data_IF_153417713980
#
_entry.id   IF_153417713980
#
_cell.length_a   1.000
_cell.length_b   1.000
_cell.length_c   1.000
_cell.angle_alpha   90.00
_cell.angle_beta   90.00
_cell.angle_gamma   90.00
#
_symmetry.space_group_name_H-M   'P 1'
#
loop_
_entity.id
_entity.type
_entity.pdbx_description
1 polymer ?
#
# COMPACT_ATOMS: atom_id res chain seq x y z
N UNK A 1 -3.24 12.82 -0.84
CA UNK A 1 -4.56 12.08 -1.05
C UNK A 1 -5.33 13.43 -1.85
N UNK A 2 -5.91 13.19 -2.32
CA UNK A 2 -6.95 14.40 -3.52
C UNK A 2 -8.25 13.41 -3.56
N UNK A 3 -9.24 14.62 -3.71
CA UNK A 3 -10.64 13.94 -4.28
C UNK A 3 -10.86 13.90 -5.89
N UNK A 4 -11.59 13.36 -6.35
CA UNK A 4 -11.49 13.57 -7.70
C UNK A 4 -10.37 13.11 -8.84
N UNK A 5 -9.69 11.93 -8.70
CA UNK A 5 -8.60 11.75 -9.15
C UNK A 5 -8.73 11.42 -10.34
N UNK A 6 -9.49 10.96 -11.07
CA UNK A 6 -10.04 11.12 -12.83
C UNK A 6 -9.59 12.45 -13.27
N UNK A 7 -9.62 13.83 -12.58
CA UNK A 7 -9.15 14.83 -13.25
C UNK A 7 -7.61 15.17 -13.38
N UNK A 8 -6.54 14.10 -12.36
CA UNK A 8 -5.16 14.99 -12.33
C UNK A 8 -4.33 13.64 -13.20
N UNK A 9 -5.13 12.61 -13.47
CA UNK A 9 -4.19 11.69 -13.93
C UNK A 9 -3.38 11.58 -14.87
N UNK A 10 -3.32 12.43 -16.43
CA UNK A 10 -2.92 13.12 -17.58
C UNK A 10 -1.30 13.80 -16.94
N UNK A 11 -1.95 14.35 -16.12
CA UNK A 11 -1.00 15.18 -15.50
C UNK A 11 0.18 14.36 -14.98
N UNK A 12 -0.28 13.60 -14.43
CA UNK A 12 0.92 12.71 -13.43
C UNK A 12 1.59 11.80 -13.83
N UNK A 13 1.23 11.26 -15.15
CA UNK A 13 1.55 10.41 -16.33
C UNK A 13 2.65 11.10 -17.25
N UNK A 14 2.18 12.66 -17.29
CA UNK A 14 3.00 13.63 -18.06
C UNK A 14 4.46 13.93 -17.31
N UNK A 15 4.02 14.26 -16.41
CA UNK A 15 5.48 14.06 -15.13
C UNK A 15 5.78 12.91 -14.57
N UNK A 16 6.17 11.88 -15.74
CA UNK A 16 6.80 10.37 -15.62
C UNK A 16 5.97 9.81 -14.43
N UNK A 17 4.97 9.30 -14.20
CA UNK A 17 4.36 8.49 -13.17
C UNK A 17 4.17 7.37 -14.05
N UNK A 18 4.91 6.10 -13.65
CA UNK A 18 4.80 4.93 -13.65
C UNK A 18 3.34 4.00 -13.04
N UNK A 19 3.21 4.96 -12.51
CA UNK A 19 2.07 4.16 -11.19
C UNK A 19 1.29 5.20 -10.79
N UNK A 20 -0.06 5.24 -10.66
CA UNK A 20 -0.98 5.85 -9.74
C UNK A 20 -1.75 4.88 -8.85
N UNK A 21 -1.88 5.39 -7.85
CA UNK A 21 -2.69 5.03 -6.79
C UNK A 21 -3.95 5.78 -5.92
N UNK A 22 -5.32 5.58 -6.07
CA UNK A 22 -5.56 6.50 -5.91
C UNK A 22 -6.84 5.69 -4.93
N UNK A 23 -7.91 6.58 -3.39
CA UNK A 23 -8.99 5.91 -2.59
C UNK A 23 -9.71 5.58 -3.51
N UNK A 24 -10.08 4.24 -3.02
CA UNK A 24 -11.65 3.99 -3.55
C UNK A 24 -12.83 5.00 -3.21
N UNK A 25 -12.65 5.59 -2.18
CA UNK A 25 -13.46 6.55 -1.42
C UNK A 25 -13.06 8.21 -2.11
N UNK A 26 -12.43 8.08 -2.57
CA UNK A 26 -11.91 9.55 -3.53
C UNK A 26 -13.09 9.91 -5.09
N UNK A 27 -13.64 9.07 -5.09
CA UNK A 27 -14.27 8.72 -6.58
C UNK A 27 -15.45 7.99 -6.97
N UNK A 28 -16.60 8.10 -7.44
CA UNK A 28 -17.71 7.74 -7.45
C UNK A 28 -17.87 6.23 -8.61
N UNK A 29 -16.36 6.55 -9.26
CA UNK A 29 -16.50 5.52 -10.40
C UNK A 29 -15.40 4.93 -10.77
N UNK A 30 -15.08 3.87 -9.46
CA UNK A 30 -13.61 3.60 -9.42
C UNK A 30 -12.71 2.82 -11.00
N UNK A 31 -13.62 2.10 -11.54
CA UNK A 31 -13.40 1.60 -12.74
C UNK A 31 -13.14 2.22 -13.38
N UNK A 32 -14.14 3.72 -13.61
CA UNK A 32 -13.50 4.38 -14.87
C UNK A 32 -12.10 5.02 -14.33
N UNK A 33 -11.72 5.02 -13.24
CA UNK A 33 -10.14 5.62 -12.70
C UNK A 33 -8.80 4.77 -12.99
N UNK A 34 -9.25 3.47 -12.65
CA UNK A 34 -8.48 2.45 -13.53
C UNK A 34 -8.29 2.32 -14.93
N UNK A 35 -9.27 2.05 -15.71
CA UNK A 35 -9.26 2.34 -17.34
C UNK A 35 -8.45 3.67 -17.35
N UNK A 36 -8.88 4.43 -17.13
CA UNK A 36 -8.59 6.11 -17.27
C UNK A 36 -6.33 5.91 -17.16
N UNK A 37 -6.43 5.63 -16.19
CA UNK A 37 -5.00 4.71 -15.72
C UNK A 37 -4.04 4.20 -16.56
N UNK A 38 -4.32 3.08 -17.22
CA UNK A 38 -4.57 1.90 -17.76
C UNK A 38 -4.24 2.71 -19.38
N UNK A 39 -5.09 3.42 -19.70
CA UNK A 39 -5.59 4.09 -21.04
C UNK A 39 -3.96 5.03 -21.20
N UNK A 40 -3.80 5.66 -19.99
CA UNK A 40 -2.92 6.72 -20.12
C UNK A 40 -1.48 5.94 -19.97
N UNK A 41 -1.40 4.39 -19.81
CA UNK A 41 0.10 3.86 -20.35
C UNK A 41 1.11 3.68 -18.49
N UNK A 42 0.23 4.22 -17.65
CA UNK A 42 0.03 4.15 -16.15
C UNK A 42 -0.24 2.70 -15.38
N UNK A 43 0.51 2.24 -14.52
CA UNK A 43 -0.47 1.55 -13.76
C UNK A 43 -1.10 1.69 -12.47
N UNK A 44 -2.29 0.99 -12.35
CA UNK A 44 -3.55 1.65 -12.00
C UNK A 44 -3.41 0.68 -10.12
N UNK A 45 -3.31 1.64 -8.84
CA UNK A 45 -3.44 1.23 -7.62
C UNK A 45 -4.60 1.55 -7.41
N UNK A 46 -5.48 0.71 -6.48
CA UNK A 46 -6.59 1.26 -5.74
C UNK A 46 -6.34 1.12 -4.41
N UNK A 47 -6.71 2.42 -3.44
CA UNK A 47 -6.73 2.30 -1.69
C UNK A 47 -7.99 2.09 -1.30
N UNK A 48 -7.71 1.28 0.07
CA UNK A 48 -8.98 1.71 1.27
C UNK A 48 -8.24 2.12 2.42
N UNK A 49 -9.40 2.63 3.10
CA UNK A 49 -9.32 2.99 4.26
C UNK A 49 -9.38 1.91 5.46
N UNK A 50 -9.05 2.24 6.31
CA UNK A 50 -9.09 1.33 7.77
C UNK A 50 -10.74 1.19 7.78
N UNK A 51 -11.42 2.30 8.07
CA UNK A 51 -13.62 2.15 8.01
C UNK A 51 -14.11 1.88 6.65
N UNK A 52 -13.47 1.10 6.17
CA UNK A 52 -13.97 0.74 4.62
C UNK A 52 -14.23 -0.71 4.47
N UNK A 53 -14.68 -1.60 3.98
CA UNK A 53 -15.09 -2.68 3.72
C UNK A 53 -14.27 -3.21 3.22
N UNK A 54 -13.29 -4.52 2.85
CA UNK A 54 -12.79 -4.94 1.82
C UNK A 54 -13.83 -5.50 0.77
N UNK A 55 -15.13 -5.83 1.24
CA UNK A 55 -15.84 -6.26 -0.01
C UNK A 55 -16.39 -4.99 -0.90
N UNK A 56 -16.05 -4.05 -0.57
CA UNK A 56 -15.87 -2.71 -1.52
C UNK A 56 -14.68 -2.64 -2.51
N UNK A 57 -14.05 -3.37 -2.32
CA UNK A 57 -12.77 -2.65 -3.06
C UNK A 57 -12.58 -4.08 -4.29
N UNK A 58 -13.13 -5.56 -3.67
CA UNK A 58 -12.49 -6.92 -4.25
C UNK A 58 -13.52 -6.52 -5.64
N UNK A 59 -14.27 -6.24 -6.55
CA UNK A 59 -14.98 -5.82 -7.30
C UNK A 59 -13.62 -5.30 -8.51
N UNK A 60 -13.07 -4.62 -8.14
CA UNK A 60 -11.61 -3.63 -8.83
C UNK A 60 -10.56 -4.78 -8.46
N UNK A 61 -10.43 -5.56 -7.86
CA UNK A 61 -8.78 -5.99 -7.89
C UNK A 61 -8.70 -6.97 -9.11
N UNK A 62 -9.77 -7.34 -9.67
CA UNK A 62 -9.36 -7.88 -11.41
C UNK A 62 -8.44 -7.34 -11.90
N UNK A 63 -8.74 -5.86 -12.28
CA UNK A 63 -8.34 -5.02 -12.95
C UNK A 63 -6.85 -4.29 -12.21
N UNK A 64 -6.99 -3.63 -11.49
CA UNK A 64 -5.63 -3.22 -10.50
C UNK A 64 -4.41 -3.97 -10.38
N UNK A 65 -3.42 -3.26 -10.57
CA UNK A 65 -2.64 -3.51 -10.37
C UNK A 65 -1.59 -3.76 -9.27
N UNK A 66 -2.46 -3.02 -8.17
CA UNK A 66 -2.18 -3.06 -6.78
C UNK A 66 -2.94 -2.84 -5.95
N UNK A 67 -3.22 -3.33 -4.76
CA UNK A 67 -4.20 -2.99 -3.99
C UNK A 67 -3.30 -2.15 -2.79
N UNK A 68 -3.86 -1.00 -2.04
CA UNK A 68 -3.12 -0.71 -0.99
C UNK A 68 -3.75 -0.75 0.09
N UNK A 69 -4.35 -1.36 1.48
CA UNK A 69 -4.46 -1.25 2.26
C UNK A 69 -4.00 -0.23 3.45
N UNK A 70 -4.91 0.89 3.44
CA UNK A 70 -3.98 1.74 5.19
C UNK A 70 -4.04 0.84 6.26
N UNK A 71 -3.23 1.06 7.03
CA UNK A 71 -3.37 0.81 8.22
C UNK A 71 -3.00 1.85 9.36
N UNK A 72 -3.50 2.82 9.06
CA UNK A 72 -3.80 4.22 9.90
C UNK A 72 -4.42 5.10 8.88
N UNK A 73 -5.64 5.99 9.77
CA UNK A 73 -6.15 6.71 8.91
C UNK A 73 -5.46 7.79 7.99
N UNK A 74 -6.00 8.20 7.16
CA UNK A 74 -5.10 8.90 5.71
C UNK A 74 -5.19 9.81 5.87
N UNK A 75 -4.29 10.58 5.74
CA UNK A 75 -3.69 12.00 6.11
C UNK A 75 -2.52 12.98 6.97
N UNK A 76 -2.04 12.06 7.58
CA UNK A 76 -0.46 12.65 7.58
C UNK A 76 0.22 11.44 8.13
N UNK A 77 1.39 11.56 8.23
CA UNK A 77 2.55 10.84 8.19
C UNK A 77 2.70 10.94 9.85
N UNK A 78 3.70 9.29 10.39
CA UNK A 78 4.18 8.98 11.79
C UNK A 78 2.98 8.28 12.90
N UNK A 79 2.05 7.94 12.47
CA UNK A 79 0.68 7.57 12.95
C UNK A 79 1.19 6.40 13.22
N UNK A 80 0.70 5.24 14.27
CA UNK A 80 1.11 4.26 15.10
C UNK A 80 0.11 3.05 13.66
N UNK A 81 0.70 1.90 13.50
CA UNK A 81 -0.04 0.59 12.83
C UNK A 81 -1.45 0.50 13.76
N UNK A 82 -2.30 0.35 13.00
CA UNK A 82 -3.58 -0.49 13.75
C UNK A 82 -3.38 -1.78 13.48
N UNK A 83 -3.63 -2.21 14.84
CA UNK A 83 -3.48 -4.14 14.96
C UNK A 83 -4.41 -4.66 13.59
N UNK A 84 -5.46 -3.69 13.73
CA UNK A 84 -7.00 -4.60 12.86
C UNK A 84 -6.57 -5.04 11.10
N UNK A 85 -5.09 -4.21 10.77
CA UNK A 85 -4.54 -3.98 9.41
C UNK A 85 -4.03 -5.46 8.85
N UNK A 86 -3.62 -6.00 10.38
CA UNK A 86 -2.78 -7.76 9.99
C UNK A 86 -4.36 -8.81 9.13
N UNK A 87 -5.47 -8.22 9.86
CA UNK A 87 -6.47 -9.85 9.66
C UNK A 87 -7.13 -9.07 8.15
N UNK A 88 -6.92 -7.60 7.69
CA UNK A 88 -7.05 -6.83 6.70
C UNK A 88 -6.58 -7.34 5.25
N UNK A 89 -5.32 -7.52 5.71
CA UNK A 89 -3.79 -8.18 4.78
C UNK A 89 -4.16 -9.06 4.86
N UNK A 90 -4.60 -10.15 5.56
CA UNK A 90 -4.39 -11.62 5.30
C UNK A 90 -5.76 -11.83 4.29
N UNK A 91 -6.63 -11.18 4.86
CA UNK A 91 -8.13 -11.40 3.92
C UNK A 91 -7.85 -10.95 2.28
N UNK A 92 -7.26 -9.95 1.84
CA UNK A 92 -6.97 -9.61 0.75
C UNK A 92 -5.99 -10.24 0.32
N UNK A 93 -5.20 -10.82 1.03
CA UNK A 93 -3.65 -11.70 0.19
C UNK A 93 -4.86 -13.43 -0.39
N UNK A 94 -5.80 -13.50 1.04
CA UNK A 94 -6.77 -14.60 0.73
C UNK A 94 -7.47 -14.74 -0.51
N UNK A 95 -8.22 -13.49 -0.84
CA UNK A 95 -9.07 -13.34 -1.93
C UNK A 95 -8.44 -13.29 -3.34
N UNK A 96 -7.01 -12.65 -3.10
CA UNK A 96 -5.95 -12.58 -4.35
C UNK A 96 -5.57 -13.54 -4.81
N UNK A 97 -5.66 -14.37 -3.89
CA UNK A 97 -4.78 -16.15 -4.59
C UNK A 97 -5.62 -17.09 -4.93
N UNK A 98 -7.19 -17.05 -4.07
CA UNK A 98 -7.84 -17.71 -4.58
C UNK A 98 -8.74 -17.52 -5.93
N UNK A 99 -8.67 -16.33 -6.18
CA UNK A 99 -9.05 -15.89 -7.69
C UNK A 99 -8.04 -15.26 -9.00
N UNK A 100 -7.07 -16.10 -8.39
CA UNK A 100 -5.68 -16.19 -9.03
C UNK A 100 -5.35 -14.43 -9.42
N UNK A 101 -5.51 -13.38 -8.92
CA UNK A 101 -5.20 -12.04 -9.13
C UNK A 101 -3.48 -11.57 -8.60
N UNK A 102 -3.21 -11.32 -9.80
CA UNK A 102 -1.48 -10.64 -9.98
C UNK A 102 -1.65 -9.59 -9.04
N UNK A 103 -2.40 -8.80 -8.56
CA UNK A 103 -2.23 -7.23 -8.08
C UNK A 103 -1.26 -7.40 -7.01
N UNK A 104 -0.50 -6.11 -6.73
CA UNK A 104 0.41 -6.66 -5.68
C UNK A 104 -0.65 -5.92 -4.35
N UNK A 105 -0.13 -6.30 -3.19
CA UNK A 105 -0.62 -6.08 -1.99
C UNK A 105 0.49 -5.12 -1.23
N UNK A 106 0.29 -3.73 -1.22
CA UNK A 106 1.14 -2.71 -0.69
C UNK A 106 0.29 -2.59 0.87
N UNK A 107 1.13 -2.15 1.82
CA UNK A 107 0.69 -1.34 3.28
C UNK A 107 1.22 -0.23 3.34
N UNK A 108 0.61 0.79 3.96
CA UNK A 108 0.92 1.98 4.26
C UNK A 108 0.18 2.63 5.40
N UNK A 109 1.54 2.89 6.45
CA UNK A 109 0.93 3.49 7.82
C UNK A 109 1.64 2.97 9.15
N UNK A 110 2.31 3.58 9.97
CA UNK A 110 3.05 3.07 10.53
C UNK A 110 3.91 2.00 10.68
N UNK A 111 4.32 1.31 9.38
CA UNK A 111 5.62 0.21 9.01
C UNK A 111 6.81 0.40 9.77
N UNK A 112 7.37 -0.32 10.15
CA UNK A 112 8.50 -0.31 10.80
C UNK A 112 9.75 -1.39 11.20
N UNK A 113 10.49 -1.63 12.02
CA UNK A 113 11.52 -2.50 11.66
C UNK A 113 10.73 -3.97 12.88
N UNK A 114 9.68 -3.38 13.44
CA UNK A 114 9.14 -4.05 14.81
C UNK A 114 7.52 -5.10 14.15
N UNK A 115 7.49 -4.72 12.88
CA UNK A 115 6.62 -4.90 12.80
C UNK A 115 6.34 -5.52 10.70
N UNK A 116 7.39 -4.52 10.07
CA UNK A 116 7.56 -5.46 8.77
C UNK A 116 7.02 -7.03 8.39
N UNK A 117 7.88 -7.55 9.06
CA UNK A 117 7.99 -9.16 9.04
C UNK A 117 6.25 -9.80 9.67
N UNK A 118 5.52 -9.03 10.35
CA UNK A 118 4.43 -9.32 10.47
C UNK A 118 3.24 -9.01 9.84
N UNK A 119 3.83 -8.21 8.92
CA UNK A 119 3.11 -7.57 7.83
C UNK A 119 2.67 -8.46 6.58
N UNK A 120 4.75 -8.51 6.31
CA UNK A 120 4.96 -9.82 5.34
C UNK A 120 4.06 -11.50 5.68
N UNK A 121 3.94 -11.48 6.54
CA UNK A 121 3.89 -12.99 7.11
C UNK A 121 2.22 -12.55 6.52
N UNK A 122 1.48 -11.43 7.25
CA UNK A 122 0.04 -11.66 6.46
C UNK A 122 -0.19 -11.26 5.22
N UNK A 123 0.78 -11.37 4.48
CA UNK A 123 0.96 -11.53 2.98
C UNK A 123 0.95 -10.25 1.93
N UNK A 124 1.39 -9.20 2.80
CA UNK A 124 1.66 -7.85 2.13
C UNK A 124 3.40 -8.35 1.59
N UNK A 125 3.06 -7.67 -0.02
CA UNK A 125 4.88 -7.54 -0.81
C UNK A 125 4.99 -6.36 -1.31
N UNK A 126 4.05 -5.51 -0.57
CA UNK A 126 4.93 -3.92 -1.30
C UNK A 126 4.97 -2.95 0.48
N UNK A 127 5.56 -2.18 0.72
CA UNK A 127 5.68 -1.60 2.15
C UNK A 127 5.94 -0.17 2.01
N UNK A 128 5.35 0.96 2.65
CA UNK A 128 5.28 2.23 2.52
C UNK A 128 6.05 2.60 4.13
N UNK A 129 7.45 2.75 4.13
CA UNK A 129 8.04 3.72 5.22
C UNK A 129 8.85 4.56 5.01
N UNK A 130 7.76 5.01 5.37
CA UNK A 130 8.52 6.90 5.65
C UNK A 130 8.86 7.16 6.80
N UNK A 131 8.43 7.27 8.12
CA UNK A 131 9.47 7.91 9.16
C UNK A 131 10.45 6.75 9.88
N UNK A 132 10.03 5.30 9.24
CA UNK A 132 10.82 4.48 10.10
C UNK A 132 12.21 4.30 9.48
N UNK A 133 12.26 5.27 7.73
CA UNK A 133 13.53 5.14 7.15
C UNK A 133 14.18 6.83 7.98
N UNK A 134 13.31 7.99 7.60
CA UNK A 134 13.53 8.90 7.59
C UNK A 134 13.64 10.09 8.85
N UNK A 135 13.09 9.04 9.92
CA UNK A 135 13.48 10.28 11.37
C UNK A 135 14.33 10.11 12.02
N UNK A 136 15.07 8.98 12.10
CA UNK A 136 16.51 8.84 12.69
C UNK A 136 17.61 9.61 11.90
N UNK A 137 19.11 9.39 12.35
CA UNK A 137 20.08 10.27 12.18
C UNK A 137 20.74 9.30 10.83
N UNK A 138 20.70 7.93 10.93
CA UNK A 138 20.95 7.23 9.14
C UNK A 138 20.55 6.75 8.62
N UNK A 139 20.08 7.28 7.29
CA UNK A 139 19.02 6.46 6.54
C UNK A 139 19.74 5.51 6.41
N UNK A 140 20.54 5.02 5.95
CA UNK A 140 21.47 4.05 4.79
C UNK A 140 21.27 2.73 6.19
N UNK A 141 21.47 3.15 7.59
CA UNK A 141 21.22 1.82 7.97
C UNK A 141 19.90 1.40 8.66
N UNK A 142 18.77 2.35 8.54
CA UNK A 142 17.77 2.20 8.79
C UNK A 142 16.69 1.70 7.56
N UNK A 143 17.57 1.41 6.12
CA UNK A 143 17.38 0.70 5.16
C UNK A 143 17.64 -0.72 5.42
N UNK A 144 18.94 -0.22 5.55
CA UNK A 144 19.48 -1.94 5.71
C UNK A 144 19.01 -2.82 6.58
N UNK A 145 18.24 -2.48 7.78
CA UNK A 145 17.38 -2.92 8.96
C UNK A 145 16.18 -3.88 8.42
N UNK A 146 15.19 -2.51 7.19
CA UNK A 146 14.64 -3.57 6.39
C UNK A 146 15.00 -4.77 5.66
N UNK A 147 15.84 -4.38 4.99
CA UNK A 147 16.61 -5.57 4.13
C UNK A 147 17.00 -6.53 5.08
N UNK A 148 17.34 -6.48 6.23
CA UNK A 148 17.86 -7.44 7.03
C UNK A 148 16.01 -8.21 7.65
N UNK A 149 15.08 -7.40 8.05
CA UNK A 149 13.88 -7.94 8.51
C UNK A 149 13.83 -8.92 7.27
N UNK A 150 14.11 -8.57 6.12
CA UNK A 150 13.06 -9.36 4.70
C UNK A 150 13.95 -10.37 4.81
N UNK A 151 15.12 -10.53 5.00
CA UNK A 151 16.33 -11.94 4.61
C UNK A 151 15.89 -12.78 6.20
N UNK A 152 14.97 -12.47 6.90
CA UNK A 152 15.03 -13.50 7.87
C UNK A 152 15.76 -13.21 9.37
N UNK A 153 17.15 -12.44 9.10
CA UNK A 153 18.03 -12.27 10.12
C UNK A 153 17.40 -11.85 11.67
N UNK A 154 18.12 -11.97 12.72
CA UNK A 154 17.82 -11.92 14.08
C UNK A 154 17.80 -10.44 13.85
N UNK A 155 17.34 -9.10 15.07
CA UNK A 155 17.72 -8.36 15.38
C UNK A 155 18.90 -8.22 16.31
N UNK A 156 20.24 -7.37 15.55
CA UNK A 156 21.36 -6.90 16.33
C UNK A 156 20.46 -6.13 17.26
N UNK A 157 20.74 -6.74 18.33
CA UNK A 157 20.11 -5.84 19.84
C UNK A 157 21.53 -5.18 20.30
N UNK A 158 21.41 -4.36 19.51
CA UNK A 158 22.40 -2.62 20.46
C UNK A 158 21.84 -2.13 21.62
N UNK A 159 22.43 -2.53 22.68
CA UNK A 159 21.98 -1.75 23.77
C UNK A 159 22.83 -0.16 24.11
#
# INVERSE_FOLDING_TARGET
MIVEPERYIQEFVDCGADGITFHLEATKNPQKVIDQIHKAGAKAGISIKPGTALEEVYPYLSKADMVLIMSVEPGFGGQSFLPEAYGRIRKTREYLDRHQLAARLEVDGGIGKKNVREVMAAGANVFVAGSAVFRKRCIEENIRRFHDAFAGKPEEVND
#
